data_IF_635861555150
#
_entry.id   IF_635861555150
#
_cell.length_a   1.000
_cell.length_b   1.000
_cell.length_c   1.000
_cell.angle_alpha   90.00
_cell.angle_beta   90.00
_cell.angle_gamma   90.00
#
_symmetry.space_group_name_H-M   'P 1'
#
loop_
_entity.id
_entity.type
_entity.pdbx_description
1 polymer ?
#
# COMPACT_ATOMS: atom_id res chain seq x y z
N UNK A 1 -1.82 -19.90 8.85
CA UNK A 1 -2.92 -18.88 7.95
C UNK A 1 -2.18 -17.63 8.04
N UNK A 2 -2.04 -16.78 7.16
CA UNK A 2 -1.67 -15.06 7.39
C UNK A 2 -2.21 -14.51 7.80
N UNK A 3 -2.65 -13.59 8.48
CA UNK A 3 -3.88 -12.74 9.10
C UNK A 3 -3.48 -11.30 9.13
N UNK A 4 -4.13 -10.26 9.31
CA UNK A 4 -3.73 -9.00 9.40
C UNK A 4 -2.89 -8.58 10.11
N UNK A 5 -2.91 -8.83 11.01
CA UNK A 5 -1.49 -8.64 11.89
C UNK A 5 0.18 -9.11 11.53
N UNK A 6 -0.22 -9.83 10.67
CA UNK A 6 1.08 -10.67 10.41
C UNK A 6 1.49 -9.82 9.11
N UNK A 7 0.95 -9.32 8.34
CA UNK A 7 1.02 -8.49 7.17
C UNK A 7 1.42 -6.38 7.61
N UNK A 8 0.59 -6.28 8.19
CA UNK A 8 1.24 -5.00 9.24
C UNK A 8 2.42 -5.45 9.74
N UNK A 9 2.87 -6.41 10.39
CA UNK A 9 4.26 -6.40 10.98
C UNK A 9 5.42 -7.03 9.59
N UNK A 10 4.91 -6.89 8.30
CA UNK A 10 5.70 -6.83 7.22
C UNK A 10 5.98 -5.66 6.51
N UNK A 11 5.28 -4.30 7.00
CA UNK A 11 5.40 -2.78 6.61
C UNK A 11 7.07 -2.58 6.98
N UNK A 12 7.67 -2.34 5.88
CA UNK A 12 8.70 -1.49 6.57
C UNK A 12 8.43 0.28 6.35
N UNK A 13 9.79 0.62 6.84
CA UNK A 13 9.85 2.40 6.27
C UNK A 13 10.49 2.16 4.56
N UNK A 14 10.04 2.95 4.27
CA UNK A 14 10.34 3.24 2.74
C UNK A 14 10.45 4.79 2.16
N UNK A 15 11.60 5.12 1.49
CA UNK A 15 11.33 6.57 0.79
C UNK A 15 11.13 6.30 -0.73
N UNK A 16 11.29 7.56 -1.44
CA UNK A 16 11.22 7.53 -2.85
C UNK A 16 13.14 6.55 -3.05
N UNK A 17 13.92 6.60 -2.73
CA UNK A 17 15.32 6.49 -3.40
C UNK A 17 15.54 4.66 -3.23
N UNK A 18 14.72 3.89 -1.63
CA UNK A 18 14.49 2.36 -1.93
C UNK A 18 13.75 2.18 -2.82
N UNK A 19 12.65 2.66 -3.44
CA UNK A 19 11.97 2.35 -3.92
C UNK A 19 11.82 2.10 -5.69
N UNK A 20 12.94 3.59 -5.60
CA UNK A 20 12.87 3.82 -7.42
C UNK A 20 13.33 2.57 -7.79
N UNK A 21 14.66 1.59 -7.51
CA UNK A 21 15.16 0.21 -8.28
C UNK A 21 13.96 -0.53 -8.60
N UNK A 22 12.53 -0.46 -8.35
CA UNK A 22 11.53 -1.26 -8.61
C UNK A 22 10.34 -0.70 -9.26
N UNK A 23 10.89 0.11 -9.81
CA UNK A 23 9.73 1.34 -10.38
C UNK A 23 9.08 0.45 -11.57
N UNK A 24 10.10 -0.46 -12.14
CA UNK A 24 9.71 -1.52 -13.21
C UNK A 24 9.06 -2.84 -13.11
N UNK A 25 8.69 -3.09 -11.76
CA UNK A 25 8.84 -4.52 -11.44
C UNK A 25 6.98 -4.61 -11.28
N UNK A 26 6.58 -3.52 -10.71
CA UNK A 26 5.16 -3.41 -9.92
C UNK A 26 4.17 -3.27 -11.31
N UNK A 27 2.87 -3.63 -11.43
CA UNK A 27 2.16 -3.40 -11.94
C UNK A 27 1.22 -1.61 -10.99
N UNK A 28 1.21 -1.47 -9.70
CA UNK A 28 0.46 -0.71 -9.01
C UNK A 28 1.39 0.35 -8.01
N UNK A 29 1.59 1.42 -7.48
CA UNK A 29 1.30 1.59 -6.03
C UNK A 29 0.16 2.32 -5.47
N UNK A 30 -0.57 1.26 -4.73
CA UNK A 30 -1.57 1.43 -3.76
C UNK A 30 -1.72 2.03 -2.43
N UNK A 31 -2.03 2.87 -2.61
CA UNK A 31 -1.95 4.62 -1.22
C UNK A 31 -3.25 4.36 -0.65
N UNK A 32 -2.77 4.39 0.85
CA UNK A 32 -3.85 4.24 1.65
C UNK A 32 -3.89 5.85 2.01
N UNK A 33 -4.96 6.72 1.89
CA UNK A 33 -5.62 8.13 1.81
C UNK A 33 -6.39 8.14 3.28
N UNK A 34 -7.24 7.06 3.60
CA UNK A 34 -7.64 6.42 4.99
C UNK A 34 -6.89 6.54 5.86
N UNK A 35 -6.60 7.30 7.09
CA UNK A 35 -6.26 7.37 7.94
C UNK A 35 -6.22 5.94 8.87
N UNK A 36 -7.90 5.46 9.40
CA UNK A 36 -8.04 4.37 10.04
C UNK A 36 -8.00 3.53 9.31
N UNK A 37 -7.44 3.13 7.85
CA UNK A 37 -7.58 1.77 7.56
C UNK A 37 -5.99 1.44 7.40
N UNK A 38 -5.25 0.49 8.33
CA UNK A 38 -4.30 -0.31 7.92
C UNK A 38 -3.80 -0.52 6.83
N UNK A 39 -2.59 -1.00 7.25
CA UNK A 39 -1.60 -1.36 6.08
C UNK A 39 -1.77 -2.52 5.85
N UNK A 40 -1.77 -3.50 7.23
CA UNK A 40 -2.51 -4.81 6.77
C UNK A 40 -3.56 -4.88 6.68
N UNK A 41 -4.78 -4.10 6.76
CA UNK A 41 -6.08 -4.68 5.99
C UNK A 41 -6.20 -4.37 4.67
N UNK A 42 -5.66 -3.68 4.18
CA UNK A 42 -4.99 -3.32 2.68
C UNK A 42 -4.31 -4.54 2.17
N UNK A 43 -3.54 -5.07 2.36
CA UNK A 43 -2.57 -5.64 2.24
C UNK A 43 -2.84 -7.31 2.02
N UNK A 44 -4.00 -7.68 2.94
CA UNK A 44 -4.54 -8.79 3.64
C UNK A 44 -5.60 -8.82 1.92
N UNK A 45 -6.52 -7.85 1.62
CA UNK A 45 -7.38 -7.83 0.96
C UNK A 45 -6.76 -8.32 -0.53
N UNK A 46 -5.68 -7.58 -1.02
CA UNK A 46 -4.85 -8.03 -2.16
C UNK A 46 -4.49 -9.34 -2.09
N UNK A 47 -4.03 -10.09 -0.99
CA UNK A 47 -3.59 -11.18 -0.40
C UNK A 47 -4.60 -12.07 -0.74
N UNK A 48 -5.15 -11.80 -0.01
CA UNK A 48 -6.82 -12.60 -0.92
C UNK A 48 -7.39 -12.81 -1.91
N UNK A 49 -7.23 -11.54 -2.89
CA UNK A 49 -8.16 -11.33 -4.00
C UNK A 49 -9.89 -11.08 -3.65
N UNK A 50 -9.54 -10.12 -2.62
CA UNK A 50 -10.99 -9.71 -2.13
C UNK A 50 -11.30 -8.30 -3.16
N UNK A 51 -11.59 -8.68 -4.67
CA UNK A 51 -12.01 -7.38 -5.04
C UNK A 51 -12.86 -6.78 -4.67
N UNK A 52 -14.01 -6.50 -4.35
CA UNK A 52 -14.90 -5.99 -4.01
C UNK A 52 -14.83 -5.09 -2.81
N UNK A 53 -14.00 -5.90 -1.99
CA UNK A 53 -13.62 -4.70 -0.88
C UNK A 53 -12.57 -3.86 -1.83
N UNK A 54 -11.67 -4.40 -2.30
CA UNK A 54 -10.56 -3.11 -2.98
C UNK A 54 -11.42 -2.03 -3.69
N UNK A 55 -12.60 -2.34 -4.66
CA UNK A 55 -13.35 -1.54 -5.20
C UNK A 55 -13.91 -0.59 -4.58
N UNK A 56 -15.17 -1.20 -3.32
CA UNK A 56 -15.54 -0.23 -2.66
C UNK A 56 -14.21 0.73 -2.11
N UNK A 57 -13.18 0.32 -1.55
CA UNK A 57 -12.16 1.49 -0.89
C UNK A 57 -11.79 2.15 -2.03
N UNK A 58 -11.75 2.28 -3.29
CA UNK A 58 -11.39 2.70 -4.47
C UNK A 58 -12.06 4.05 -4.59
N UNK A 59 -13.63 3.15 -4.74
CA UNK A 59 -15.04 4.25 -5.16
C UNK A 59 -15.10 5.60 -3.79
N UNK A 60 -14.70 5.21 -2.57
CA UNK A 60 -15.07 5.85 -1.54
C UNK A 60 -13.40 6.92 -1.44
N UNK A 61 -12.94 6.35 -2.21
CA UNK A 61 -11.45 7.74 -1.88
C UNK A 61 -10.43 7.24 -1.22
N UNK A 62 -11.02 5.52 -0.12
CA UNK A 62 -9.65 5.55 0.99
C UNK A 62 -8.58 5.15 0.68
N UNK A 63 -8.41 4.41 -0.60
CA UNK A 63 -7.36 3.93 -1.43
C UNK A 63 -6.79 4.28 -2.80
N UNK A 64 -6.05 5.20 -3.33
CA UNK A 64 -5.54 5.45 -4.47
C UNK A 64 -4.56 4.62 -5.51
N UNK A 65 -4.36 4.16 -6.77
CA UNK A 65 -3.68 3.85 -7.50
C UNK A 65 -2.92 4.86 -8.21
N UNK A 66 -1.44 4.63 -8.38
CA UNK A 66 -0.93 5.40 -8.74
C UNK A 66 0.24 4.58 -9.89
N UNK A 67 -0.11 4.64 -11.15
CA UNK A 67 1.18 4.43 -11.85
C UNK A 67 2.58 4.43 -11.86
N UNK A 68 3.13 5.62 -11.79
CA UNK A 68 4.14 6.11 -11.01
C UNK A 68 4.54 6.96 -9.69
N UNK A 69 5.48 6.35 -9.17
CA UNK A 69 5.84 6.84 -7.83
C UNK A 69 6.30 8.29 -7.90
N UNK A 70 6.58 8.63 -8.48
CA UNK A 70 6.88 10.48 -8.07
C UNK A 70 4.97 10.94 -7.98
N UNK A 71 4.07 10.35 -8.22
CA UNK A 71 2.81 11.07 -8.37
C UNK A 71 1.94 10.58 -6.93
N UNK A 72 2.79 9.46 -6.07
CA UNK A 72 2.39 8.98 -4.85
C UNK A 72 2.40 10.44 -3.86
N UNK A 73 1.58 10.53 -3.07
CA UNK A 73 1.52 12.03 -2.41
C UNK A 73 3.11 11.04 -0.84
N UNK A 74 3.46 12.42 -0.66
CA UNK A 74 4.20 12.26 0.98
C UNK A 74 5.60 11.62 0.10
N UNK A 75 6.58 11.39 1.23
CA UNK A 75 7.88 11.51 0.42
C UNK A 75 8.69 10.76 1.59
N UNK A 76 7.92 9.94 2.71
CA UNK A 76 8.27 8.52 3.55
C UNK A 76 7.28 7.97 4.26
N UNK A 77 7.58 6.45 3.91
CA UNK A 77 6.05 6.06 3.57
C UNK A 77 6.27 4.61 4.44
N UNK A 78 5.35 3.88 5.15
CA UNK A 78 5.44 2.52 5.40
C UNK A 78 4.67 1.72 4.26
N UNK A 79 5.48 0.72 3.53
CA UNK A 79 4.62 -0.07 2.56
C UNK A 79 5.19 -1.63 2.74
N UNK A 80 4.33 -2.61 2.23
CA UNK A 80 4.34 -3.83 2.06
C UNK A 80 4.59 -4.17 0.73
N UNK A 81 4.83 -5.05 0.20
CA UNK A 81 5.02 -5.63 -1.14
C UNK A 81 3.86 -7.16 -1.31
N UNK A 82 2.70 -6.79 -2.04
CA UNK A 82 2.05 -7.94 -2.28
C UNK A 82 2.10 -7.87 -3.34
N UNK A 83 3.14 -8.71 -4.52
CA UNK A 83 3.17 -8.67 -5.79
C UNK A 83 2.20 -8.97 -6.79
N UNK A 84 1.71 -8.23 -7.61
CA UNK A 84 2.66 -6.97 -7.85
C UNK A 84 2.29 -5.21 -7.86
N UNK A 85 1.91 -5.54 -6.56
CA UNK A 85 1.58 -4.58 -5.94
C UNK A 85 2.01 -3.73 -4.80
N UNK A 86 2.79 -3.11 -4.57
CA UNK A 86 2.90 -1.92 -3.42
C UNK A 86 2.14 -1.20 -2.83
N UNK A 87 1.75 -2.40 -1.56
CA UNK A 87 0.27 -0.81 -0.64
C UNK A 87 1.67 0.07 0.58
N UNK A 88 1.11 1.34 0.41
CA UNK A 88 2.06 2.42 0.67
C UNK A 88 0.79 3.03 1.48
N UNK A 89 1.52 3.38 3.11
CA UNK A 89 0.88 4.09 3.60
C UNK A 89 2.09 5.63 4.51
N UNK A 90 1.63 6.98 4.51
CA UNK A 90 2.21 8.04 4.90
C UNK A 90 2.59 7.07 6.46
N UNK A 91 4.06 7.52 6.40
CA UNK A 91 4.66 7.43 7.67
C UNK A 91 4.40 8.37 8.80
N UNK A 92 3.66 7.99 9.68
CA UNK A 92 3.40 9.36 10.82
C UNK A 92 4.64 8.96 11.31
N UNK A 93 4.84 10.29 11.57
CA UNK A 93 5.99 10.64 12.57
C UNK A 93 5.63 11.02 14.00
N UNK A 94 5.57 9.93 15.43
CA UNK A 94 5.47 10.21 16.71
C UNK A 94 5.94 11.40 16.91
#
# INVERSE_FOLDING_TARGET
MTTITDLEALADAADFRTLYPYINQIHAWVYITNNQLSIGEVANAFYHSNLEVVEHWTDAGDIRFYKELENVPDTDWMVVLIHPFYIMKTRETI
#
